data_IF_558629252125
#
_entry.id   IF_558629252125
#
_cell.length_a   1.000
_cell.length_b   1.000
_cell.length_c   1.000
_cell.angle_alpha   90.00
_cell.angle_beta   90.00
_cell.angle_gamma   90.00
#
_symmetry.space_group_name_H-M   'P 1'
#
loop_
_entity.id
_entity.type
_entity.pdbx_description
1 polymer ?
#
# COMPACT_ATOMS: atom_id res chain seq x y z
N UNK A 1 31.22 -6.51 -1.31
CA UNK A 1 29.99 -6.66 -0.47
C UNK A 1 28.44 -6.59 -1.44
N UNK A 2 27.79 -7.22 -2.05
CA UNK A 2 26.43 -6.99 -2.67
C UNK A 2 26.13 -6.20 -1.97
N UNK A 3 25.36 -5.21 -2.40
CA UNK A 3 24.77 -3.85 -1.68
C UNK A 3 23.06 -4.37 -2.05
N UNK A 4 21.97 -4.42 -1.14
CA UNK A 4 20.61 -4.91 -1.10
C UNK A 4 20.20 -3.54 -0.50
N UNK A 5 19.20 -3.58 -1.65
CA UNK A 5 18.10 -1.85 -1.76
C UNK A 5 16.98 -2.40 -0.75
N UNK A 6 16.49 -1.46 -0.38
CA UNK A 6 15.04 -0.85 0.28
C UNK A 6 14.21 -1.87 -0.84
N UNK A 7 14.02 -1.59 -2.38
CA UNK A 7 13.52 -2.37 -3.16
C UNK A 7 13.89 -2.43 -3.87
N UNK A 8 13.27 -3.80 -4.89
CA UNK A 8 13.81 -3.75 -6.10
C UNK A 8 12.93 -5.19 -6.93
N UNK A 9 12.52 -4.42 -7.94
CA UNK A 9 11.62 -5.76 -8.56
C UNK A 9 12.35 -6.68 -9.07
N UNK A 10 11.71 -7.98 -9.08
CA UNK A 10 11.92 -9.04 -9.97
C UNK A 10 11.35 -9.38 -11.36
N UNK A 11 11.41 -10.04 -12.10
CA UNK A 11 10.97 -10.62 -13.12
C UNK A 11 11.08 -12.16 -13.48
N UNK A 12 11.40 -12.82 -12.55
CA UNK A 12 11.60 -14.35 -12.77
C UNK A 12 12.21 -14.74 -14.14
N UNK A 13 13.18 -14.35 -14.65
CA UNK A 13 13.83 -14.22 -16.24
C UNK A 13 12.32 -14.06 -16.94
N UNK A 14 11.51 -13.46 -17.12
CA UNK A 14 10.57 -13.64 -18.39
C UNK A 14 10.97 -12.09 -18.62
N UNK A 15 12.00 -11.40 -18.89
CA UNK A 15 11.89 -10.27 -20.08
C UNK A 15 12.12 -10.40 -20.78
N UNK A 16 12.56 -11.50 -21.54
CA UNK A 16 13.11 -11.82 -23.19
C UNK A 16 11.57 -12.36 -23.36
N UNK A 17 10.37 -12.77 -22.72
CA UNK A 17 9.33 -13.38 -22.55
C UNK A 17 8.25 -11.70 -23.04
N UNK A 18 8.17 -11.00 -21.87
CA UNK A 18 7.65 -9.41 -21.80
C UNK A 18 8.47 -8.68 -23.12
N UNK A 19 9.54 -8.39 -23.81
CA UNK A 19 9.88 -8.15 -24.51
C UNK A 19 9.39 -8.72 -25.84
N UNK A 20 9.05 -9.91 -26.06
CA UNK A 20 8.75 -10.10 -27.44
C UNK A 20 7.26 -9.97 -26.98
N UNK A 21 6.49 -9.86 -26.06
CA UNK A 21 5.30 -9.57 -26.04
C UNK A 21 4.89 -7.50 -26.14
N UNK A 22 5.47 -7.21 -26.16
CA UNK A 22 6.23 -5.97 -26.31
C UNK A 22 5.83 -5.81 -27.56
N UNK A 23 7.10 -6.42 -28.50
CA UNK A 23 7.47 -6.00 -29.88
C UNK A 23 5.75 -6.40 -30.25
N UNK A 24 5.13 -7.17 -30.18
CA UNK A 24 4.17 -7.65 -30.69
C UNK A 24 3.22 -6.63 -30.60
N UNK A 25 2.90 -6.11 -29.51
CA UNK A 25 2.14 -4.77 -29.85
C UNK A 25 2.40 -3.83 -30.61
N UNK A 26 3.89 -3.62 -30.53
CA UNK A 26 3.88 -2.76 -31.33
C UNK A 26 3.67 -2.45 -32.66
N UNK A 27 3.93 -3.76 -33.35
CA UNK A 27 3.78 -3.61 -34.51
C UNK A 27 2.14 -3.74 -34.94
N UNK A 28 1.26 -4.40 -33.46
CA UNK A 28 -0.20 -4.74 -33.89
C UNK A 28 -0.84 -3.17 -33.93
N UNK A 29 -0.35 -1.64 -33.27
CA UNK A 29 -0.72 -0.42 -33.06
C UNK A 29 -1.49 -0.40 -32.21
N UNK A 30 -1.97 -1.73 -31.53
CA UNK A 30 -2.91 -1.83 -30.49
C UNK A 30 -2.50 -1.32 -28.80
N UNK A 31 -2.05 0.48 -28.62
CA UNK A 31 -1.13 0.52 -27.52
C UNK A 31 -2.60 0.76 -26.46
N UNK A 32 -3.70 0.68 -26.77
CA UNK A 32 -4.51 1.33 -25.84
C UNK A 32 -5.87 0.37 -25.63
N UNK A 33 -6.58 -0.22 -24.49
CA UNK A 33 -7.37 -0.53 -24.13
C UNK A 33 -7.73 -1.46 -24.89
N UNK A 34 -6.76 -2.86 -25.46
CA UNK A 34 -7.12 -3.73 -25.69
C UNK A 34 -7.35 -5.27 -24.64
N UNK A 35 -6.76 -6.47 -25.42
CA UNK A 35 -7.10 -7.57 -24.52
C UNK A 35 -6.51 -7.90 -23.41
N UNK A 36 -5.10 -7.30 -23.55
CA UNK A 36 -4.04 -7.67 -22.41
C UNK A 36 -4.44 -6.93 -21.26
N UNK A 37 -5.47 -5.33 -21.23
CA UNK A 37 -5.53 -4.83 -20.05
C UNK A 37 -7.12 -5.96 -19.76
N UNK A 38 -8.20 -6.31 -20.67
CA UNK A 38 -9.29 -6.85 -20.17
C UNK A 38 -8.66 -8.15 -19.32
N UNK A 39 -7.33 -8.85 -19.88
CA UNK A 39 -7.20 -10.33 -19.08
C UNK A 39 -6.69 -10.08 -17.68
N UNK A 40 -5.87 -8.72 -17.50
CA UNK A 40 -5.33 -8.39 -16.57
C UNK A 40 -6.67 -7.82 -15.59
N UNK A 41 -7.50 -7.45 -15.74
CA UNK A 41 -8.84 -6.99 -15.05
C UNK A 41 -9.70 -8.31 -14.76
N UNK A 42 -9.53 -9.36 -15.31
CA UNK A 42 -9.77 -10.14 -15.52
C UNK A 42 -9.82 -11.47 -14.61
N UNK A 43 -8.29 -11.19 -14.67
CA UNK A 43 -7.31 -12.44 -13.66
C UNK A 43 -7.47 -11.18 -12.27
N UNK A 44 -7.63 -10.25 -12.24
CA UNK A 44 -7.11 -9.23 -10.80
C UNK A 44 -8.79 -9.01 -10.24
N UNK A 45 -9.69 -9.70 -11.07
CA UNK A 45 -10.93 -9.76 -10.27
C UNK A 45 -11.03 -11.42 -9.20
N UNK A 46 -10.62 -12.49 -10.50
CA UNK A 46 -10.13 -13.97 -9.41
C UNK A 46 -9.41 -13.50 -8.68
N UNK A 47 -8.17 -12.78 -8.79
CA UNK A 47 -7.13 -12.92 -7.85
C UNK A 47 -7.59 -12.09 -6.25
N UNK A 48 -8.66 -11.16 -6.86
CA UNK A 48 -8.56 -10.46 -5.58
C UNK A 48 -10.18 -10.92 -4.84
N UNK A 49 -10.80 -11.43 -5.09
CA UNK A 49 -12.07 -12.28 -4.91
C UNK A 49 -13.12 -10.86 -5.30
N UNK A 50 -13.24 -10.18 -6.23
CA UNK A 50 -13.66 -9.24 -6.56
C UNK A 50 -14.96 -9.64 -7.55
N UNK A 51 -15.95 -8.90 -8.01
CA UNK A 51 -16.63 -8.94 -9.62
C UNK A 51 -16.38 -8.38 -10.61
N UNK A 52 -15.56 -7.34 -10.26
CA UNK A 52 -15.00 -6.45 -11.02
C UNK A 52 -13.45 -6.33 -11.08
N UNK A 53 -12.78 -5.19 -11.84
CA UNK A 53 -11.64 -5.05 -11.59
C UNK A 53 -11.62 -3.81 -12.90
N UNK A 54 -11.33 -2.88 -12.92
CA UNK A 54 -11.04 -1.75 -13.64
C UNK A 54 -9.31 -1.16 -13.34
N UNK A 55 -8.73 -1.67 -14.66
CA UNK A 55 -7.28 -0.93 -14.85
C UNK A 55 -7.04 0.72 -14.60
N UNK A 56 -5.93 1.37 -14.15
CA UNK A 56 -6.11 2.56 -14.38
C UNK A 56 -4.12 3.21 -14.23
N UNK A 57 -4.25 4.06 -14.38
CA UNK A 57 -2.55 4.55 -14.75
C UNK A 57 -1.67 5.28 -13.56
N UNK A 58 -2.25 4.59 -12.18
CA UNK A 58 -1.31 4.47 -11.21
C UNK A 58 -2.85 4.40 -10.04
N UNK A 59 -1.92 4.12 -8.82
CA UNK A 59 -2.66 3.73 -7.29
C UNK A 59 -3.47 5.30 -6.69
N UNK A 60 -2.74 6.35 -7.13
CA UNK A 60 -2.92 7.46 -6.54
C UNK A 60 -4.78 7.06 -7.54
N UNK A 61 -4.62 7.62 -8.73
CA UNK A 61 -5.65 7.74 -9.86
C UNK A 61 -6.87 6.10 -9.46
N UNK A 62 -6.25 5.57 -9.21
CA UNK A 62 -7.44 4.33 -8.69
C UNK A 62 -7.98 4.72 -7.38
N UNK A 63 -7.58 5.44 -6.45
CA UNK A 63 -8.15 6.09 -4.84
C UNK A 63 -9.25 7.20 -5.52
N UNK A 64 -8.51 8.11 -6.41
CA UNK A 64 -8.89 8.99 -7.33
C UNK A 64 -10.30 8.96 -7.52
N UNK A 65 -10.50 8.22 -8.33
CA UNK A 65 -11.76 7.49 -9.05
C UNK A 65 -12.86 6.88 -8.47
N UNK A 66 -12.24 6.29 -7.51
CA UNK A 66 -12.94 5.49 -6.55
C UNK A 66 -13.83 6.62 -5.85
N UNK A 67 -13.32 7.48 -5.42
CA UNK A 67 -14.03 8.42 -4.29
C UNK A 67 -14.96 9.65 -5.37
N UNK A 68 -14.76 9.83 -6.38
CA UNK A 68 -15.39 10.29 -7.23
C UNK A 68 -16.34 9.44 -7.82
N UNK A 69 -16.31 8.05 -8.09
CA UNK A 69 -17.33 7.48 -7.68
C UNK A 69 -18.29 6.64 -6.84
N UNK A 70 -17.83 7.42 -5.57
CA UNK A 70 -18.64 7.26 -4.29
C UNK A 70 -19.34 8.84 -4.16
N UNK A 71 -19.08 9.69 -4.86
CA UNK A 71 -19.55 11.19 -4.64
C UNK A 71 -19.23 11.48 -3.05
N UNK A 72 -18.25 11.70 -3.19
CA UNK A 72 -17.69 12.41 -1.47
C UNK A 72 -17.86 13.89 -1.85
N UNK A 73 -18.09 14.87 -2.98
CA UNK A 73 -17.60 16.39 -2.52
C UNK A 73 -18.43 16.98 -1.40
N UNK A 74 -17.73 18.02 -1.38
CA UNK A 74 -18.17 18.56 -0.08
C UNK A 74 -18.33 17.55 1.61
N UNK A 75 -17.80 16.45 1.62
CA UNK A 75 -17.79 15.20 2.92
C UNK A 75 -16.53 15.33 3.46
N UNK A 76 -16.72 14.73 4.44
CA UNK A 76 -15.61 14.43 4.86
C UNK A 76 -15.38 13.19 4.76
N UNK A 77 -13.79 12.47 4.18
CA UNK A 77 -13.41 11.48 4.32
C UNK A 77 -12.13 10.91 5.63
N UNK A 78 -12.74 9.69 6.62
CA UNK A 78 -11.51 9.62 7.57
C UNK A 78 -10.38 9.14 6.77
N UNK A 79 -9.09 9.43 6.86
CA UNK A 79 -7.81 8.92 6.51
C UNK A 79 -6.62 8.95 7.27
N UNK A 80 -6.12 7.45 7.55
CA UNK A 80 -4.74 7.48 8.73
C UNK A 80 -3.46 8.85 8.40
N UNK A 81 -3.40 8.95 9.14
CA UNK A 81 -1.74 10.16 8.79
C UNK A 81 -0.74 9.74 8.41
N UNK A 82 -0.52 8.31 8.86
CA UNK A 82 1.18 7.63 7.98
C UNK A 82 0.30 6.56 7.14
N UNK A 83 0.41 7.88 5.56
CA UNK A 83 -0.01 6.76 4.50
C UNK A 83 0.58 7.22 3.52
N UNK A 84 1.07 7.15 2.25
CA UNK A 84 1.57 8.17 1.30
C UNK A 84 0.66 9.28 0.83
N UNK A 85 1.28 10.32 0.81
CA UNK A 85 0.42 11.75 0.39
C UNK A 85 -0.57 11.40 -0.78
N UNK A 86 -0.64 10.53 -1.40
CA UNK A 86 -1.54 10.57 -2.71
C UNK A 86 -2.74 9.84 -1.92
N UNK A 87 -2.94 9.25 -1.17
CA UNK A 87 -4.59 8.89 -0.57
C UNK A 87 -5.15 9.83 0.09
N UNK A 88 -4.35 11.25 0.74
CA UNK A 88 -5.17 11.98 1.00
C UNK A 88 -5.23 13.14 -0.16
N UNK A 89 -4.45 13.08 -0.95
CA UNK A 89 -4.59 13.72 -2.62
C UNK A 89 -5.92 13.86 -3.04
N UNK A 90 -6.31 12.31 -2.80
CA UNK A 90 -7.36 11.75 -4.21
C UNK A 90 -8.62 12.25 -3.35
N UNK A 91 -8.69 12.59 -1.63
CA UNK A 91 -9.90 12.95 -1.48
C UNK A 91 -10.41 14.34 -1.54
N UNK A 92 -9.16 14.96 -1.70
CA UNK A 92 -8.98 16.62 -2.04
C UNK A 92 -10.05 16.44 -3.60
N UNK A 93 -8.53 15.97 -4.58
CA UNK A 93 -8.86 16.01 -5.94
C UNK A 93 -10.17 15.67 -5.96
N UNK A 94 -11.10 14.83 -5.74
CA UNK A 94 -12.53 14.21 -5.85
C UNK A 94 -13.54 14.95 -4.57
N UNK A 95 -13.03 16.58 -4.38
CA UNK A 95 -13.88 17.03 -4.32
C UNK A 95 -14.32 17.36 -2.67
N UNK A 96 -13.78 16.70 -1.95
CA UNK A 96 -13.92 15.94 -0.52
C UNK A 96 -12.79 16.42 0.22
N UNK A 97 -13.16 16.65 1.02
CA UNK A 97 -12.13 17.07 2.84
C UNK A 97 -11.64 15.68 3.73
N UNK A 98 -10.36 15.76 3.46
CA UNK A 98 -9.72 14.39 4.35
C UNK A 98 -9.61 14.59 5.57
N UNK A 99 -10.16 14.23 6.84
CA UNK A 99 -9.99 14.28 8.28
C UNK A 99 -8.85 12.91 8.78
N UNK A 100 -8.04 13.71 9.27
CA UNK A 100 -6.82 12.59 9.26
C UNK A 100 -6.97 11.94 10.81
N UNK A 101 -6.83 10.53 10.86
CA UNK A 101 -7.24 10.03 12.07
C UNK A 101 -5.67 9.60 12.32
N UNK A 102 -5.86 8.75 13.83
CA UNK A 102 -4.22 8.69 14.42
C UNK A 102 -3.93 6.83 13.80
N UNK A 103 -3.37 6.22 14.25
CA UNK A 103 -2.78 5.03 13.88
C UNK A 103 -2.81 4.16 15.18
N UNK A 104 -3.11 2.74 15.19
CA UNK A 104 -2.71 1.91 16.18
C UNK A 104 -1.12 1.72 15.84
N UNK A 105 -0.27 1.98 17.10
CA UNK A 105 0.85 1.59 16.70
C UNK A 105 1.74 0.14 16.65
N UNK A 106 0.57 -1.30 16.73
CA UNK A 106 1.05 -2.43 16.85
C UNK A 106 0.69 -2.87 15.29
N UNK A 107 -0.13 -2.08 15.16
CA UNK A 107 -0.38 -2.34 13.10
C UNK A 107 0.49 -1.70 12.16
N UNK A 108 0.68 -0.54 12.48
CA UNK A 108 1.08 0.21 11.37
C UNK A 108 -0.38 1.35 10.82
N UNK A 109 -1.69 0.49 11.03
CA UNK A 109 -2.78 0.66 10.23
C UNK A 109 -3.77 1.94 11.14
N UNK A 110 -5.16 2.38 10.31
CA UNK A 110 -5.77 3.43 11.05
C UNK A 110 -6.19 2.92 12.52
N UNK A 111 -6.40 3.96 13.30
CA UNK A 111 -6.76 3.96 14.50
C UNK A 111 -8.42 3.43 14.68
N UNK A 112 -8.77 2.46 15.40
CA UNK A 112 -10.57 2.25 15.21
C UNK A 112 -10.94 2.89 16.30
N UNK A 113 -10.18 3.18 17.45
CA UNK A 113 -10.75 4.39 18.40
C UNK A 113 -10.85 5.72 18.13
N UNK A 114 -10.08 6.21 17.26
CA UNK A 114 -9.75 7.94 16.63
C UNK A 114 -10.62 7.54 15.33
N UNK A 115 -10.99 6.91 15.29
CA UNK A 115 -12.12 6.54 13.89
C UNK A 115 -13.82 6.89 14.76
N UNK A 116 -13.82 6.00 15.63
CA UNK A 116 -15.58 6.26 16.23
C UNK A 116 -15.77 7.62 17.15
N UNK A 117 -14.48 8.01 17.47
CA UNK A 117 -14.56 9.90 17.76
C UNK A 117 -14.80 10.51 16.44
N UNK A 118 -14.40 10.10 15.38
CA UNK A 118 -14.19 11.25 14.71
C UNK A 118 -15.47 11.38 13.28
N UNK A 119 -15.79 9.99 13.41
CA UNK A 119 -17.66 9.73 12.66
C UNK A 119 -18.05 10.66 12.74
N UNK A 120 -19.14 11.26 11.86
CA UNK A 120 -20.16 12.53 12.11
C UNK A 120 -20.74 12.57 10.90
N UNK A 121 -21.96 13.59 11.18
CA UNK A 121 -23.34 13.51 9.96
C UNK A 121 -22.29 13.52 8.62
N UNK A 122 -21.02 14.57 8.71
CA UNK A 122 -20.63 15.07 7.14
C UNK A 122 -19.65 13.89 6.90
N UNK A 123 -19.45 12.79 7.46
CA UNK A 123 -18.02 11.50 7.41
C UNK A 123 -19.29 11.06 5.95
N UNK A 124 -18.45 11.23 4.93
CA UNK A 124 -19.25 10.29 4.03
C UNK A 124 -18.50 8.28 4.15
N UNK A 125 -17.44 8.02 4.55
CA UNK A 125 -16.65 6.86 4.77
C UNK A 125 -14.92 7.06 5.34
N UNK A 126 -14.20 6.03 5.21
CA UNK A 126 -13.10 5.57 5.68
C UNK A 126 -12.36 4.82 4.73
N UNK A 127 -11.20 5.63 4.61
CA UNK A 127 -10.18 4.89 3.75
C UNK A 127 -9.08 4.07 4.86
N UNK A 128 -9.05 2.57 4.41
CA UNK A 128 -8.10 1.75 4.91
C UNK A 128 -7.20 1.74 4.51
N UNK A 129 -5.58 1.98 5.15
CA UNK A 129 -4.14 1.41 4.48
C UNK A 129 -3.63 0.79 5.30
N UNK A 130 -3.58 -0.20 3.89
CA UNK A 130 -2.72 -1.61 4.80
C UNK A 130 -1.28 -1.60 4.81
N UNK A 131 -0.94 -0.57 5.90
CA UNK A 131 0.46 -0.07 5.73
C UNK A 131 1.36 -1.43 5.72
N UNK A 132 2.39 -1.23 5.58
CA UNK A 132 3.53 -2.17 4.98
C UNK A 132 3.05 -3.29 4.29
N UNK A 133 1.83 -3.93 4.40
CA UNK A 133 1.45 -5.13 3.53
C UNK A 133 1.15 -5.60 5.26
N UNK A 134 0.32 -4.88 6.04
CA UNK A 134 0.00 -6.09 7.35
C UNK A 134 -1.07 -6.20 7.14
N UNK A 135 -1.87 -7.13 7.17
CA UNK A 135 -3.40 -7.16 7.50
C UNK A 135 -4.39 -7.34 8.86
N UNK A 136 -4.34 -6.51 9.61
CA UNK A 136 -4.95 -6.45 11.23
C UNK A 136 -6.47 -7.48 11.53
N UNK A 137 -6.93 -7.67 12.19
CA UNK A 137 -7.98 -8.05 12.63
C UNK A 137 -9.17 -6.59 12.37
N UNK A 138 -8.62 -5.82 12.97
CA UNK A 138 -9.06 -4.27 12.38
C UNK A 138 -9.86 -3.91 11.66
N UNK A 139 -9.91 -4.44 10.45
CA UNK A 139 -10.45 -4.27 9.37
C UNK A 139 -11.54 -4.55 9.23
N UNK A 140 -11.54 -5.88 9.60
CA UNK A 140 -13.26 -6.25 9.81
C UNK A 140 -14.51 -5.94 10.79
N UNK A 141 -13.44 -5.02 12.05
CA UNK A 141 -14.01 -4.49 12.87
C UNK A 141 -14.29 -3.32 11.73
N UNK A 142 -13.84 -2.37 11.67
CA UNK A 142 -13.76 -1.18 10.42
C UNK A 142 -15.33 -1.45 9.55
N UNK A 143 -15.26 -2.90 8.80
CA UNK A 143 -16.11 -3.04 7.96
C UNK A 143 -17.08 -2.66 8.84
N UNK A 144 -17.58 -3.40 9.97
CA UNK A 144 -18.94 -3.62 10.55
C UNK A 144 -19.48 -1.95 11.06
N UNK A 145 -17.94 -1.19 11.75
CA UNK A 145 -18.82 0.09 12.06
C UNK A 145 -19.19 1.02 10.79
N UNK A 146 -18.23 1.03 9.43
CA UNK A 146 -18.97 1.31 8.56
C UNK A 146 -20.64 1.26 7.91
N UNK A 147 -20.67 -0.27 8.57
CA UNK A 147 -22.10 -0.63 7.63
C UNK A 147 -22.92 -0.24 8.92
N UNK A 148 -22.45 -0.33 10.14
CA UNK A 148 -23.42 0.51 11.19
C UNK A 148 -23.87 1.91 10.97
N UNK A 149 -22.72 2.44 10.18
CA UNK A 149 -23.06 4.13 10.46
C UNK A 149 -23.44 4.73 9.13
N UNK A 150 -23.47 3.85 7.99
CA UNK A 150 -23.98 3.72 6.33
C UNK A 150 -22.80 4.55 5.40
N UNK A 151 -21.82 4.32 6.13
CA UNK A 151 -20.50 5.15 5.66
C UNK A 151 -19.85 4.04 4.79
N UNK A 152 -19.37 4.58 3.77
CA UNK A 152 -18.58 3.48 2.85
C UNK A 152 -16.76 3.27 3.40
N UNK A 153 -16.94 2.12 3.26
CA UNK A 153 -15.30 1.88 3.56
C UNK A 153 -14.52 1.20 2.28
N UNK A 154 -13.42 2.57 1.63
CA UNK A 154 -12.70 2.20 0.61
C UNK A 154 -10.55 1.27 1.13
N UNK A 155 -10.91 0.50 0.50
CA UNK A 155 -9.24 0.07 1.40
C UNK A 155 -8.19 0.56 -0.32
N UNK A 156 -7.09 1.08 0.55
CA UNK A 156 -6.30 1.59 -0.21
C UNK A 156 -5.35 0.05 -0.07
N UNK A 157 -5.15 -0.75 -0.77
CA UNK A 157 -4.53 -1.49 -1.18
C UNK A 157 -2.88 -2.07 -1.73
N UNK A 158 -2.73 -0.80 -1.80
CA UNK A 158 -1.34 -0.38 -2.32
C UNK A 158 -0.42 -1.33 -1.60
N UNK A 159 -0.03 -2.06 -0.94
CA UNK A 159 0.70 -2.66 -0.30
C UNK A 159 0.21 -4.16 -0.06
N UNK A 160 -0.97 -4.44 -0.09
CA UNK A 160 -1.39 -5.41 0.46
C UNK A 160 -2.29 -6.70 -0.86
N UNK A 161 -1.00 -6.87 -2.07
CA UNK A 161 -1.52 -7.54 -3.02
C UNK A 161 -1.56 -9.05 -2.98
N UNK A 162 -2.60 -9.87 -2.57
CA UNK A 162 -2.94 -11.22 -2.66
C UNK A 162 -2.90 -11.61 -0.68
N UNK A 163 -3.03 -10.48 0.45
CA UNK A 163 -2.98 -10.62 1.36
C UNK A 163 -4.72 -10.59 1.99
N UNK A 164 -4.80 -11.58 3.23
CA UNK A 164 -5.98 -11.75 3.75
C UNK A 164 -6.18 -12.06 4.96
N UNK A 165 -7.03 -11.82 5.79
CA UNK A 165 -7.50 -12.30 7.12
C UNK A 165 -8.83 -13.37 7.02
N UNK A 166 -8.17 -14.36 7.75
CA UNK A 166 -8.70 -15.60 7.32
C UNK A 166 -9.32 -15.76 6.09
N UNK A 167 -10.44 -16.19 6.11
CA UNK A 167 -11.49 -15.95 4.57
C UNK A 167 -11.45 -14.58 3.61
N UNK A 168 -11.24 -13.52 4.26
CA UNK A 168 -11.44 -12.12 3.64
C UNK A 168 -10.49 -11.62 3.38
N UNK A 169 -10.31 -12.04 1.62
CA UNK A 169 -9.47 -11.37 1.35
C UNK A 169 -9.29 -10.10 0.62
N UNK A 170 -8.34 -9.30 0.51
CA UNK A 170 -8.06 -8.13 0.58
C UNK A 170 -8.54 -7.45 -1.01
N UNK A 171 -9.14 -6.37 -1.20
CA UNK A 171 -9.95 -6.26 -2.78
C UNK A 171 -11.28 -6.79 -2.55
N UNK A 172 -12.15 -7.42 -1.66
CA UNK A 172 -13.37 -7.37 -1.53
C UNK A 172 -13.89 -6.80 0.07
N UNK A 173 -12.76 -6.48 1.05
CA UNK A 173 -12.97 -6.29 2.07
C UNK A 173 -14.55 -5.31 2.18
N UNK A 174 -13.54 -4.15 1.55
CA UNK A 174 -14.24 -2.66 1.50
C UNK A 174 -15.34 -2.69 0.87
N UNK A 175 -15.97 -1.91 0.00
CA UNK A 175 -17.12 -1.07 -1.11
C UNK A 175 -16.24 -0.88 -2.13
N UNK A 176 -14.60 -0.78 -2.14
CA UNK A 176 -13.71 -0.92 -3.33
C UNK A 176 -12.44 -0.95 -2.81
N UNK A 177 -11.36 -1.48 -4.04
CA UNK A 177 -10.14 -1.81 -3.58
C UNK A 177 -9.40 -1.16 -4.48
N UNK A 178 -8.10 -0.33 -3.88
CA UNK A 178 -7.14 0.12 -5.17
C UNK A 178 -5.93 -0.13 -4.69
N UNK A 179 -5.41 -1.00 -5.78
CA UNK A 179 -3.64 -1.58 -5.63
C UNK A 179 -3.06 -0.27 -6.91
N UNK A 180 -1.67 -0.67 -6.23
CA UNK A 180 -0.77 0.06 -6.72
C UNK A 180 0.35 -0.48 -7.52
N UNK A 181 0.53 -0.65 -8.99
CA UNK A 181 1.61 -1.23 -9.50
C UNK A 181 2.67 -0.61 -9.68
N UNK A 182 3.26 0.72 -8.87
CA UNK A 182 4.27 1.20 -8.63
C UNK A 182 5.41 0.22 -8.61
N UNK A 183 6.45 0.29 -9.28
CA UNK A 183 7.96 0.06 -9.43
C UNK A 183 8.49 -1.12 -8.36
N UNK A 184 8.08 -0.27 -6.67
CA UNK A 184 8.63 -0.71 -5.90
C UNK A 184 7.12 -1.93 -4.64
N UNK A 185 6.42 -1.70 -5.45
CA UNK A 185 5.28 -2.60 -5.18
C UNK A 185 5.04 -4.30 -4.86
N UNK A 186 4.22 -4.57 -4.54
CA UNK A 186 4.57 -6.17 -4.49
C UNK A 186 4.51 -6.86 -5.80
N UNK A 187 3.29 -6.02 -6.78
CA UNK A 187 3.34 -6.56 -7.62
C UNK A 187 3.32 -5.44 -8.82
N UNK A 188 4.35 -5.20 -9.82
CA UNK A 188 4.27 -4.09 -10.21
C UNK A 188 4.30 -4.28 -12.37
N UNK A 189 3.98 -2.85 -12.62
CA UNK A 189 4.15 -2.37 -14.31
C UNK A 189 4.76 -1.13 -14.47
N UNK A 190 5.81 -1.31 -13.58
CA UNK A 190 6.54 0.28 -13.53
C UNK A 190 5.41 1.33 -12.80
N UNK A 191 4.27 1.77 -13.30
CA UNK A 191 3.44 2.26 -13.22
C UNK A 191 2.61 1.95 -13.39
N UNK A 192 0.74 2.30 -12.53
CA UNK A 192 -0.19 1.45 -12.94
C UNK A 192 -1.22 1.55 -11.37
N UNK A 193 -1.95 0.81 -11.80
CA UNK A 193 -3.16 0.71 -10.63
C UNK A 193 -4.03 -0.33 -11.24
N UNK A 194 -5.44 -0.69 -9.83
CA UNK A 194 -6.20 -1.08 -10.38
C UNK A 194 -7.60 -0.92 -9.49
N UNK A 195 -8.43 -0.62 -9.69
CA UNK A 195 -9.91 -0.99 -8.69
C UNK A 195 -10.20 -1.99 -8.49
N UNK A 196 -10.73 -2.83 -7.49
CA UNK A 196 -11.75 -3.90 -7.58
C UNK A 196 -12.76 -3.47 -6.55
N UNK A 197 -14.00 -3.91 -7.37
CA UNK A 197 -15.30 -3.64 -6.28
C UNK A 197 -16.40 -4.83 -6.82
N UNK A 198 -17.27 -5.00 -6.16
CA UNK A 198 -18.46 -6.33 -5.92
C UNK A 198 -19.44 -5.32 -6.48
N UNK A 199 -19.37 -4.20 -6.37
CA UNK A 199 -20.72 -3.27 -7.08
C UNK A 199 -20.40 -2.86 -8.18
N UNK A 200 -21.50 -2.85 -9.25
CA UNK A 200 -21.69 -2.78 -10.36
C UNK A 200 -22.31 -1.34 -10.83
N UNK A 201 -22.48 -0.57 -9.58
CA UNK A 201 -22.85 1.14 -9.74
C UNK A 201 -21.11 1.70 -9.59
N UNK A 202 -20.38 1.44 -8.70
CA UNK A 202 -19.37 2.11 -8.81
C UNK A 202 -18.28 1.49 -9.67
N UNK A 203 -18.68 0.13 -10.54
CA UNK A 203 -17.74 -0.34 -11.69
C UNK A 203 -18.02 0.82 -13.00
N UNK A 204 -19.35 0.87 -12.54
CA UNK A 204 -19.60 1.25 -14.13
C UNK A 204 -19.74 2.68 -13.95
N UNK A 205 -19.73 3.93 -12.98
CA UNK A 205 -19.42 4.60 -12.90
C UNK A 205 -17.19 4.97 -13.05
N UNK A 206 -16.62 4.03 -12.01
CA UNK A 206 -15.35 4.22 -12.11
C UNK A 206 -14.69 4.24 -13.88
N UNK A 207 -15.20 3.20 -14.17
CA UNK A 207 -14.66 2.94 -15.90
C UNK A 207 -15.46 3.96 -17.25
N UNK A 208 -16.59 4.92 -16.75
CA UNK A 208 -16.49 5.99 -17.25
C UNK A 208 -16.09 7.18 -16.98
N UNK A 209 -15.59 7.36 -15.79
CA UNK A 209 -14.54 8.37 -15.16
C UNK A 209 -13.22 8.35 -16.14
N UNK A 210 -12.34 6.67 -15.71
CA UNK A 210 -11.16 6.74 -16.60
C UNK A 210 -11.02 7.20 -17.88
N UNK A 211 -12.18 7.08 -18.70
CA UNK A 211 -12.62 7.55 -20.00
C UNK A 211 -12.99 8.72 -20.46
N UNK A 212 -12.65 9.61 -19.94
CA UNK A 212 -13.08 11.25 -19.82
C UNK A 212 -14.44 11.03 -19.56
N UNK A 213 -15.17 10.15 -18.52
CA UNK A 213 -17.07 10.53 -18.13
C UNK A 213 -17.59 10.11 -19.41
N UNK A 214 -17.26 9.10 -20.03
CA UNK A 214 -17.83 8.59 -21.65
C UNK A 214 -19.03 7.55 -21.28
N UNK A 215 -20.25 7.57 -21.31
CA UNK A 215 -21.36 6.63 -21.33
C UNK A 215 -20.85 5.55 -22.00
N UNK A 216 -20.93 4.35 -21.47
CA UNK A 216 -20.94 3.06 -21.59
C UNK A 216 -21.44 2.26 -23.03
N UNK A 217 -23.14 3.15 -22.99
CA UNK A 217 -24.12 2.62 -23.94
C UNK A 217 -24.65 3.55 -24.77
N UNK A 218 -23.80 4.66 -24.74
CA UNK A 218 -24.52 5.77 -25.68
C UNK A 218 -23.15 6.88 -26.25
N UNK A 219 -23.45 7.89 -26.91
CA UNK A 219 -22.51 8.26 -27.90
C UNK A 219 -21.87 9.37 -26.16
N UNK A 220 -22.70 9.85 -25.20
CA UNK A 220 -22.68 11.27 -23.96
C UNK A 220 -21.61 11.15 -23.57
N UNK A 221 -21.28 11.92 -22.60
CA UNK A 221 -20.06 12.25 -21.29
C UNK A 221 -21.32 12.42 -20.03
N UNK A 222 -21.44 11.81 -19.74
CA UNK A 222 -21.97 11.66 -18.28
C UNK A 222 -21.52 12.06 -17.26
N UNK A 223 -20.10 12.47 -16.78
CA UNK A 223 -19.42 12.49 -16.40
C UNK A 223 -18.13 13.41 -16.62
N UNK A 224 -17.65 14.25 -15.64
CA UNK A 224 -16.43 15.04 -15.30
C UNK A 224 -15.12 13.96 -15.53
N UNK A 225 -14.61 13.30 -16.58
CA UNK A 225 -13.72 12.69 -16.03
C UNK A 225 -12.12 12.85 -16.70
N UNK A 226 -11.20 12.21 -16.65
CA UNK A 226 -9.98 12.41 -17.42
C UNK A 226 -9.59 10.68 -18.57
N UNK A 227 -8.43 10.96 -18.76
CA UNK A 227 -7.69 9.78 -19.06
C UNK A 227 -6.82 8.86 -17.78
N UNK A 228 -7.40 8.59 -17.30
CA UNK A 228 -6.83 7.63 -16.09
C UNK A 228 -6.63 5.94 -16.78
N UNK A 229 -6.59 5.83 -17.65
CA UNK A 229 -6.18 4.86 -18.09
C UNK A 229 -4.93 4.12 -18.43
N UNK A 230 -4.90 2.52 -18.41
CA UNK A 230 -3.81 2.08 -18.19
C UNK A 230 -3.42 1.70 -19.45
N UNK A 231 -2.21 1.73 -20.19
CA UNK A 231 -1.36 1.64 -21.62
C UNK A 231 -1.85 -0.41 -21.65
N UNK A 232 -1.54 -0.87 -22.63
CA UNK A 232 -1.55 -2.46 -22.75
C UNK A 232 -0.02 -3.04 -22.48
N UNK A 233 1.07 -2.20 -22.72
CA UNK A 233 2.87 -2.24 -22.61
C UNK A 233 2.16 -2.87 -21.07
N UNK A 234 1.96 -1.53 -20.50
CA UNK A 234 2.22 -2.02 -18.78
C UNK A 234 1.32 -3.00 -18.34
N UNK A 235 -0.05 -3.38 -19.23
CA UNK A 235 -1.00 -4.63 -18.62
C UNK A 235 0.00 -6.07 -18.69
N UNK A 236 0.83 -5.85 -19.94
CA UNK A 236 1.93 -7.27 -20.45
C UNK A 236 2.69 -7.55 -19.15
N UNK A 237 3.67 -6.25 -18.24
CA UNK A 237 4.22 -6.30 -17.16
C UNK A 237 3.53 -6.94 -16.17
N UNK A 238 2.26 -6.24 -15.75
CA UNK A 238 1.72 -6.75 -14.68
C UNK A 238 1.09 -8.19 -14.95
N UNK A 239 0.87 -8.25 -16.15
CA UNK A 239 0.18 -10.26 -16.06
C UNK A 239 1.24 -10.96 -16.18
N UNK A 240 2.55 -10.36 -16.31
CA UNK A 240 3.85 -11.09 -15.97
C UNK A 240 4.00 -11.42 -14.76
N UNK A 241 3.71 -10.41 -13.97
CA UNK A 241 4.42 -10.25 -12.56
C UNK A 241 2.66 -10.65 -11.51
N UNK A 242 1.94 -10.84 -11.99
CA UNK A 242 0.42 -11.60 -11.59
C UNK A 242 0.48 -12.91 -11.50
N UNK A 243 1.21 -13.90 -12.92
CA UNK A 243 1.57 -15.59 -13.01
C UNK A 243 2.18 -15.71 -11.29
N UNK A 244 3.29 -14.90 -10.79
CA UNK A 244 4.30 -15.01 -9.63
C UNK A 244 3.69 -14.62 -8.37
N UNK A 245 2.31 -14.35 -8.39
CA UNK A 245 1.99 -13.34 -7.07
C UNK A 245 2.15 -14.25 -5.48
N UNK A 246 1.40 -15.42 -5.88
CA UNK A 246 1.71 -16.02 -4.76
C UNK A 246 3.23 -16.60 -4.72
N UNK A 247 4.11 -16.52 -5.22
CA UNK A 247 5.39 -17.00 -4.93
C UNK A 247 6.39 -15.86 -4.54
N UNK A 248 6.09 -14.94 -5.03
CA UNK A 248 6.09 -13.49 -4.05
C UNK A 248 5.81 -13.21 -2.90
N UNK A 249 4.50 -13.68 -2.74
CA UNK A 249 4.16 -13.56 -1.06
C UNK A 249 4.67 -14.28 -0.20
N UNK A 250 4.86 -15.98 -0.99
CA UNK A 250 5.38 -16.93 0.18
C UNK A 250 7.13 -16.28 0.20
N UNK A 251 7.87 -16.54 -0.70
CA UNK A 251 9.20 -15.37 -0.16
C UNK A 251 8.83 -14.34 0.60
N UNK A 252 8.54 -13.36 0.46
CA UNK A 252 8.17 -11.80 1.36
C UNK A 252 8.09 -12.74 3.06
N UNK A 253 6.58 -13.48 3.08
CA UNK A 253 6.60 -14.09 4.31
C UNK A 253 7.75 -15.06 4.70
N UNK A 254 8.62 -15.74 4.02
CA UNK A 254 9.64 -16.40 4.29
C UNK A 254 11.12 -15.65 5.23
N UNK A 255 11.00 -14.26 4.47
CA UNK A 255 11.68 -13.48 4.83
C UNK A 255 11.40 -12.92 5.93
N UNK A 256 10.31 -12.21 5.90
CA UNK A 256 9.74 -12.01 7.28
C UNK A 256 10.00 -12.73 8.74
N UNK A 257 9.51 -14.17 8.32
CA UNK A 257 9.61 -14.80 9.74
C UNK A 257 11.22 -14.83 10.08
N UNK A 258 11.98 -14.82 9.22
CA UNK A 258 13.26 -15.22 9.80
C UNK A 258 13.60 -13.44 10.54
N UNK A 259 13.14 -12.36 10.11
CA UNK A 259 13.57 -11.05 10.84
C UNK A 259 12.67 -11.53 12.11
N UNK A 260 11.61 -11.69 12.00
CA UNK A 260 10.51 -12.43 13.51
C UNK A 260 11.25 -12.86 14.57
N UNK A 261 12.05 -14.11 14.16
CA UNK A 261 12.80 -14.98 15.04
C UNK A 261 14.20 -14.78 15.48
N UNK A 262 15.17 -13.45 14.81
CA UNK A 262 16.08 -13.08 15.06
C UNK A 262 15.93 -11.61 15.89
N UNK A 263 15.24 -11.16 15.49
CA UNK A 263 15.13 -9.58 15.92
C UNK A 263 13.71 -9.41 17.06
N UNK A 264 13.82 -10.47 18.04
CA UNK A 264 12.97 -10.61 18.94
C UNK A 264 12.99 -9.55 20.06
N UNK A 265 11.73 -9.11 20.74
CA UNK A 265 11.61 -7.74 21.34
C UNK A 265 12.75 -7.50 22.30
N UNK A 266 13.33 -6.62 22.57
CA UNK A 266 14.50 -6.65 23.69
C UNK A 266 14.38 -5.13 23.56
N UNK A 267 16.05 -4.51 24.15
CA UNK A 267 16.11 -3.06 24.27
C UNK A 267 15.80 -2.29 23.25
N UNK A 268 16.31 -3.17 22.01
CA UNK A 268 16.33 -2.03 20.96
C UNK A 268 15.53 -2.04 20.31
N UNK A 269 14.57 -3.17 19.91
CA UNK A 269 13.37 -3.41 19.04
C UNK A 269 11.85 -3.61 19.12
N UNK A 270 11.09 -3.04 19.10
CA UNK A 270 9.59 -3.46 19.10
C UNK A 270 8.93 -3.81 17.98
N UNK A 271 8.82 -5.38 17.82
CA UNK A 271 8.05 -5.54 16.56
C UNK A 271 6.36 -5.03 16.47
N UNK A 272 5.62 -5.16 15.25
CA UNK A 272 4.77 -5.52 15.09
C UNK A 272 4.10 -5.99 15.60
N UNK A 273 2.61 -6.54 16.29
CA UNK A 273 1.37 -7.34 16.56
C UNK A 273 1.25 -8.16 14.99
N UNK A 274 1.38 -9.47 15.03
CA UNK A 274 0.62 -9.96 14.06
C UNK A 274 -0.57 -11.49 14.46
N UNK A 275 -1.76 -11.23 13.92
CA UNK A 275 -2.41 -12.03 14.51
C UNK A 275 -2.61 -13.39 13.46
N UNK A 276 -2.44 -14.69 13.71
CA UNK A 276 -2.47 -15.49 13.10
C UNK A 276 -3.26 -16.00 12.09
N UNK A 277 -4.26 -15.08 11.95
CA UNK A 277 -5.08 -15.17 11.18
C UNK A 277 -4.52 -14.66 9.95
N UNK A 278 -3.76 -13.65 9.92
CA UNK A 278 -3.16 -12.88 8.75
C UNK A 278 -2.38 -13.66 7.89
N UNK A 279 -2.71 -13.50 6.24
CA UNK A 279 -1.91 -13.30 5.34
C UNK A 279 -1.45 -12.65 4.61
N UNK A 280 0.16 -11.81 5.70
CA UNK A 280 0.81 -10.59 5.53
C UNK A 280 1.36 -10.68 4.11
N UNK A 281 1.63 -9.82 3.29
CA UNK A 281 2.11 -9.22 2.44
C UNK A 281 3.95 -8.61 2.55
N UNK A 282 3.60 -8.31 3.48
CA UNK A 282 5.15 -7.65 4.04
C UNK A 282 6.06 -6.82 2.71
N UNK A 283 5.46 -5.79 2.05
CA UNK A 283 5.77 -4.94 1.34
C UNK A 283 6.86 -4.24 1.97
N UNK A 284 7.14 -4.30 3.26
CA UNK A 284 8.12 -4.12 3.90
C UNK A 284 8.14 -4.71 5.27
N UNK A 285 9.08 -4.99 6.11
CA UNK A 285 9.00 -5.75 7.45
C UNK A 285 9.06 -4.28 8.09
N UNK A 286 8.40 -3.69 8.94
CA UNK A 286 8.77 -2.68 9.85
C UNK A 286 8.71 -2.95 11.43
N UNK A 287 9.61 -2.45 12.08
CA UNK A 287 10.24 -2.52 13.27
C UNK A 287 10.33 -0.77 14.00
N UNK A 288 10.08 -1.39 14.94
CA UNK A 288 10.49 0.25 16.07
C UNK A 288 11.82 -0.07 16.41
N UNK A 289 12.22 0.91 16.38
CA UNK A 289 13.66 0.95 17.52
C UNK A 289 13.36 1.84 18.86
N UNK A 290 14.38 1.35 19.72
CA UNK A 290 14.60 1.70 21.14
C UNK A 290 14.82 3.96 20.87
N UNK A 291 14.16 4.37 21.79
CA UNK A 291 14.12 5.87 21.25
C UNK A 291 15.32 6.39 21.55
N UNK A 292 16.75 5.27 22.45
CA UNK A 292 17.90 5.61 22.66
C UNK A 292 18.73 5.53 21.16
N UNK A 293 18.44 5.06 20.54
CA UNK A 293 19.14 4.37 18.99
C UNK A 293 18.77 5.34 17.82
N UNK A 294 19.63 6.44 17.26
CA UNK A 294 19.27 7.47 16.37
C UNK A 294 19.32 6.39 14.65
N UNK A 295 18.35 6.40 14.33
CA UNK A 295 17.64 6.15 12.67
C UNK A 295 18.73 6.24 11.79
N UNK A 296 19.21 7.50 11.79
CA UNK A 296 19.79 8.20 10.94
C UNK A 296 21.20 7.26 10.97
N UNK A 297 21.66 7.32 11.70
CA UNK A 297 23.11 7.25 12.45
C UNK A 297 23.05 5.31 11.94
N UNK A 298 21.82 4.45 12.83
CA UNK A 298 22.03 3.51 12.08
C UNK A 298 21.78 3.08 10.93
N UNK A 299 20.94 4.25 10.00
CA UNK A 299 21.14 3.60 8.50
C UNK A 299 22.29 4.20 8.09
N UNK A 300 22.96 5.28 7.90
CA UNK A 300 24.62 5.48 7.44
C UNK A 300 25.46 3.88 7.65
N UNK A 301 25.19 3.39 9.23
CA UNK A 301 26.38 2.43 9.26
C UNK A 301 25.61 0.96 8.92
N UNK A 302 24.77 0.73 8.42
CA UNK A 302 23.57 -0.30 7.71
C UNK A 302 24.54 -0.07 6.19
N UNK A 303 24.17 0.67 5.72
CA UNK A 303 24.53 1.01 3.85
C UNK A 303 26.20 1.12 3.98
N UNK A 304 27.32 2.01 4.30
CA UNK A 304 28.08 1.88 4.23
C UNK A 304 29.41 0.74 4.69
N UNK A 305 29.08 0.42 5.83
CA UNK A 305 29.15 -0.82 7.01
C UNK A 305 29.11 -2.11 6.35
N UNK A 306 27.82 -2.27 6.33
CA UNK A 306 26.99 -3.62 6.18
C UNK A 306 26.37 -3.90 4.66
N UNK A 307 26.37 -2.99 4.03
CA UNK A 307 25.44 -3.17 2.48
C UNK A 307 24.87 -3.55 2.56
N UNK A 308 23.51 -2.60 3.39
CA UNK A 308 21.90 -3.11 3.19
C UNK A 308 21.44 -1.96 3.53
N UNK A 309 20.05 -1.39 3.07
CA UNK A 309 19.90 -0.16 2.82
C UNK A 309 18.32 -0.53 4.08
N UNK A 310 18.00 0.37 5.08
CA UNK A 310 16.99 0.78 6.02
C UNK A 310 16.45 1.83 5.45
N UNK A 311 15.34 1.56 5.52
CA UNK A 311 14.20 2.94 5.13
C UNK A 311 13.35 2.89 6.02
N UNK A 312 12.11 4.29 6.44
CA UNK A 312 11.08 4.37 6.97
C UNK A 312 9.99 5.26 5.74
N UNK A 313 9.18 5.28 6.32
CA UNK A 313 7.67 5.65 5.52
C UNK A 313 6.40 5.92 6.47
N UNK A 314 5.73 6.67 5.82
CA UNK A 314 5.98 8.02 5.62
C UNK A 314 6.14 9.25 6.53
N UNK A 315 7.54 10.16 6.54
CA UNK A 315 7.61 11.60 7.04
C UNK A 315 8.14 12.35 6.12
N UNK A 316 7.14 13.36 6.37
CA UNK A 316 6.51 14.31 7.59
C UNK A 316 5.25 13.39 7.13
N UNK A 317 4.33 12.65 8.22
CA UNK A 317 3.25 12.69 8.33
C UNK A 317 1.95 13.36 7.67
N UNK A 318 0.60 13.19 7.14
CA UNK A 318 0.21 14.08 6.21
C UNK A 318 -0.30 15.29 7.02
N UNK A 319 -0.87 15.02 7.71
CA UNK A 319 -1.34 16.19 8.65
C UNK A 319 -0.68 17.26 9.11
N UNK A 320 1.11 16.78 8.81
CA UNK A 320 2.17 17.81 9.42
C UNK A 320 2.50 18.00 7.78
N UNK A 321 2.27 18.04 6.39
CA UNK A 321 2.37 18.41 5.23
C UNK A 321 1.85 19.67 5.23
N UNK A 322 2.62 20.37 4.19
CA UNK A 322 2.41 22.16 4.08
C UNK A 322 0.77 22.42 3.44
N UNK A 323 0.49 21.09 2.42
CA UNK A 323 -0.86 21.14 1.79
C UNK A 323 -1.72 20.76 2.64
N UNK A 324 -1.75 20.71 3.58
CA UNK A 324 -3.02 19.96 4.46
C UNK A 324 -2.41 20.76 6.21
N UNK A 325 -1.56 21.28 6.14
CA UNK A 325 -1.39 22.03 7.55
C UNK A 325 -1.39 23.66 7.44
N UNK A 326 -2.21 24.32 6.62
CA UNK A 326 -2.42 25.83 6.54
C UNK A 326 -2.72 26.37 8.35
N UNK A 327 -3.80 25.30 8.90
CA UNK A 327 -4.31 26.13 10.14
C UNK A 327 -4.27 25.35 11.39
N UNK A 328 -4.59 24.08 11.26
CA UNK A 328 -4.58 23.07 12.47
C UNK A 328 -3.72 22.66 13.28
N UNK A 329 -3.65 22.96 14.54
CA UNK A 329 -3.16 22.57 15.65
C UNK A 329 -3.20 21.15 15.88
N UNK A 330 -3.96 20.44 14.93
CA UNK A 330 -3.92 18.65 15.31
C UNK A 330 -2.87 18.05 15.54
N UNK A 331 -2.89 17.13 16.86
CA UNK A 331 -1.75 16.46 17.30
C UNK A 331 -2.36 15.06 16.93
N UNK A 332 -1.65 14.21 16.41
CA UNK A 332 -1.95 12.77 15.87
C UNK A 332 -0.76 12.04 17.22
N UNK A 333 -0.94 11.63 18.51
CA UNK A 333 0.11 11.37 19.39
C UNK A 333 0.94 10.44 18.77
N UNK A 334 -0.02 8.84 18.72
CA UNK A 334 0.47 7.76 18.36
C UNK A 334 1.22 7.75 16.96
N UNK A 335 0.80 8.60 16.22
CA UNK A 335 1.58 8.40 14.74
C UNK A 335 2.98 9.85 15.13
N UNK A 336 2.81 10.33 15.39
CA UNK A 336 4.19 11.43 15.82
C UNK A 336 5.02 10.43 16.41
N UNK A 337 4.91 9.63 17.78
CA UNK A 337 5.77 8.91 18.40
C UNK A 337 6.25 7.72 17.51
N UNK A 338 5.45 7.60 17.14
CA UNK A 338 5.75 6.02 16.43
C UNK A 338 6.23 6.46 15.28
N UNK A 339 6.35 7.08 14.30
CA UNK A 339 7.01 7.89 13.12
C UNK A 339 8.76 7.82 13.50
N UNK A 340 9.00 8.25 14.61
CA UNK A 340 10.42 9.18 14.74
C UNK A 340 10.90 7.17 15.05
N UNK A 341 10.56 6.40 15.73
CA UNK A 341 11.26 4.97 15.73
C UNK A 341 11.65 4.04 14.55
N UNK A 342 10.34 4.32 13.75
CA UNK A 342 9.71 3.37 12.96
C UNK A 342 11.04 3.01 11.71
N UNK A 343 11.99 1.76 11.39
CA UNK A 343 12.30 1.60 10.50
C UNK A 343 11.76 0.57 9.57
N UNK A 344 11.61 0.23 8.72
CA UNK A 344 11.70 -0.65 7.35
C UNK A 344 13.01 -1.69 6.65
N UNK A 345 12.41 -2.91 6.97
CA UNK A 345 13.79 -4.07 6.18
C UNK A 345 13.10 -4.15 5.07
N UNK A 346 14.20 -4.63 4.34
CA UNK A 346 13.76 -5.30 2.61
C UNK A 346 13.12 -6.69 2.93
N UNK A 347 12.04 -6.95 1.99
CA UNK A 347 11.57 -8.39 1.80
C UNK A 347 11.75 -9.06 0.37
N UNK A 348 11.89 -7.92 -0.74
CA UNK A 348 12.02 -8.46 -1.80
C UNK A 348 12.76 -9.41 -1.98
N UNK A 349 12.86 -9.67 -3.50
CA UNK A 349 12.91 -11.26 -3.81
C UNK A 349 14.65 -11.31 -3.87
N UNK A 350 15.00 -10.32 -4.26
CA UNK A 350 16.82 -10.29 -3.95
C UNK A 350 17.36 -10.27 -2.85
N UNK A 351 16.44 -11.23 -1.99
CA UNK A 351 16.90 -10.60 -0.41
C UNK A 351 16.80 -12.19 -0.10
N UNK A 352 18.29 -12.66 -0.08
CA UNK A 352 18.29 -14.37 0.06
C UNK A 352 17.87 -14.64 1.95
N UNK A 353 17.27 -16.09 2.09
CA UNK A 353 17.43 -15.98 3.70
C UNK A 353 18.69 -15.44 4.39
N UNK A 354 20.16 -16.34 4.17
CA UNK A 354 21.14 -16.01 4.14
C UNK A 354 21.72 -14.48 4.77
N UNK A 355 21.30 -14.03 3.67
CA UNK A 355 20.96 -12.32 3.77
C UNK A 355 20.20 -11.54 5.12
N UNK A 356 18.96 -12.37 5.07
CA UNK A 356 18.10 -11.73 6.22
C UNK A 356 18.99 -12.27 7.58
N UNK A 357 19.60 -13.35 7.31
CA UNK A 357 20.11 -13.75 8.56
C UNK A 357 21.01 -12.67 9.04
N UNK A 358 21.84 -12.28 8.19
CA UNK A 358 23.31 -11.25 8.40
C UNK A 358 22.88 -9.59 8.97
N UNK A 359 21.47 -9.53 8.07
CA UNK A 359 21.13 -8.09 8.31
C UNK A 359 21.03 -8.34 9.83
N UNK A 360 19.86 -9.62 10.46
CA UNK A 360 19.42 -9.34 12.06
C UNK A 360 20.91 -9.19 12.48
N UNK A 361 21.62 -10.24 12.25
CA UNK A 361 23.04 -9.76 13.14
C UNK A 361 23.80 -8.75 13.30
N UNK A 362 23.88 -8.05 12.28
CA UNK A 362 24.91 -6.46 12.36
C UNK A 362 23.87 -6.05 12.72
N UNK A 363 22.10 -5.65 12.76
CA UNK A 363 21.63 -4.87 13.29
C UNK A 363 21.55 -4.69 14.95
N UNK A 364 21.83 -6.30 15.03
CA UNK A 364 22.01 -6.10 16.63
C UNK A 364 22.97 -6.08 17.28
N UNK A 365 24.47 -6.15 16.45
CA UNK A 365 25.96 -5.37 16.43
C UNK A 365 25.81 -4.35 16.75
N UNK A 366 25.22 -3.49 15.78
CA UNK A 366 25.25 -1.96 16.04
C UNK A 366 24.30 -0.97 16.42
N UNK A 367 22.94 -1.80 17.46
CA UNK A 367 22.30 -1.11 18.39
C UNK A 367 22.63 -1.79 19.58
N UNK A 368 23.77 -2.46 19.68
CA UNK A 368 24.97 -3.06 21.12
C UNK A 368 25.52 -1.59 21.43
N UNK A 369 26.06 -1.12 19.98
CA UNK A 369 27.53 -0.74 19.88
C UNK A 369 27.59 0.98 20.45
N UNK A 370 25.89 1.68 19.93
CA UNK A 370 25.11 2.67 19.71
C UNK A 370 24.83 2.94 21.17
N UNK A 371 23.82 1.77 22.02
CA UNK A 371 23.84 1.83 22.99
C UNK A 371 24.61 1.65 24.39
N UNK A 372 26.09 0.80 24.00
CA UNK A 372 26.49 0.85 24.87
C UNK A 372 27.31 2.33 25.16
N UNK A 373 27.94 2.93 23.69
CA UNK A 373 28.47 4.54 23.75
C UNK A 373 27.84 5.74 24.50
N UNK A 374 26.43 5.18 24.72
CA UNK A 374 25.30 6.29 25.56
C UNK A 374 25.27 6.23 26.84
N UNK A 375 25.75 4.95 27.34
CA UNK A 375 26.04 4.57 28.84
C UNK A 375 27.27 5.26 29.26
N UNK A 376 28.77 4.98 28.30
CA UNK A 376 29.91 6.13 28.91
C UNK A 376 29.85 7.22 28.88
N UNK A 377 29.08 7.71 28.55
CA UNK A 377 29.05 9.39 28.73
C UNK A 377 27.79 9.79 30.11
#
# INVERSE_FOLDING_TARGET
MKKISGAKPYFFRQEKNIANKIKKLLHSGNLSQGKNISELEKKCSKTFNSKFAIAVNSGGTAIEVCLEALDIKNKEVLVPTQTFIATANSVVRAGGIPVFCDIDPETGCIDLEDVKKKINKKTAGVIFVYMFGIIPKSIIELKRLCKKNKIFLLEDAAHAHGGSFGKNIVGDIGDAACFSFYATKVLTSGEGGIITTSNKKIKDKCSSIINHGRNLHNPYFNYSGNNFRLTEIQAVIALSQLKYLKKIISHRNKIAKIYQKNLINNLFFKQLSIDKNSKNTYWRYPIYLSDQISRNVLRKLCEKKYGFRVTWMYEPLCHKQPVFNSKSKLKLLKAEKTIKSLINLPTHLFVKPTDAIRICKNLNEICRNLYGKKKSI
#
